data_IF_946581162446
#
_entry.id   IF_946581162446
#
_cell.length_a   1.000
_cell.length_b   1.000
_cell.length_c   1.000
_cell.angle_alpha   90.00
_cell.angle_beta   90.00
_cell.angle_gamma   90.00
#
_symmetry.space_group_name_H-M   'P 1'
#
loop_
_entity.id
_entity.type
_entity.pdbx_description
1 polymer ?
#
# COMPACT_ATOMS: atom_id res chain seq x y z
N UNK A 1 -11.46 -8.24 13.99
CA UNK A 1 -10.89 -7.32 12.25
C UNK A 1 -9.04 -7.69 12.57
N UNK A 2 -8.53 -8.80 11.28
CA UNK A 2 -7.64 -8.85 11.84
C UNK A 2 -6.05 -7.53 11.14
N UNK A 3 -6.74 -6.66 9.77
CA UNK A 3 -6.09 -5.97 8.92
C UNK A 3 -6.75 -4.34 10.25
N UNK A 4 -7.67 -3.98 11.05
CA UNK A 4 -7.83 -2.71 11.65
C UNK A 4 -7.06 -2.34 12.72
N UNK A 5 -6.59 -0.94 12.57
CA UNK A 5 -5.30 -0.85 12.79
C UNK A 5 -4.51 0.23 12.70
N UNK A 6 -3.97 1.33 13.19
CA UNK A 6 -3.23 2.22 12.84
C UNK A 6 -1.56 1.58 12.69
N UNK A 7 -0.92 1.89 11.63
CA UNK A 7 0.00 1.10 11.43
C UNK A 7 1.36 2.38 11.16
N UNK A 8 2.53 2.55 12.13
CA UNK A 8 3.84 3.10 11.52
C UNK A 8 4.82 2.88 11.02
N UNK A 9 5.35 3.21 10.16
CA UNK A 9 6.27 2.66 9.11
C UNK A 9 7.86 2.45 10.19
N UNK A 10 8.32 1.09 10.42
CA UNK A 10 9.00 0.86 10.83
C UNK A 10 10.63 0.05 10.30
N UNK A 11 10.30 -0.53 9.14
CA UNK A 11 11.60 -0.45 8.31
C UNK A 11 11.12 -0.90 6.79
N UNK A 12 11.66 -0.75 6.23
CA UNK A 12 11.89 -1.07 4.73
C UNK A 12 13.21 -1.61 3.83
N UNK A 13 12.97 -2.44 2.85
CA UNK A 13 13.98 -3.44 2.41
C UNK A 13 13.76 -2.97 0.70
N UNK A 14 14.94 -2.78 0.45
CA UNK A 14 14.78 -2.53 -1.35
C UNK A 14 14.20 -1.61 -1.86
N UNK A 15 14.50 -0.30 -1.39
CA UNK A 15 13.50 0.90 -1.42
C UNK A 15 13.63 1.81 -2.85
N UNK A 16 14.87 1.67 -2.76
CA UNK A 16 16.23 2.15 -3.97
C UNK A 16 15.77 1.83 -4.98
N UNK A 17 15.74 0.38 -5.44
CA UNK A 17 15.60 -0.38 -6.40
C UNK A 17 14.53 -0.36 -7.10
N UNK A 18 13.10 -0.73 -6.08
CA UNK A 18 11.66 -0.46 -6.16
C UNK A 18 11.38 0.51 -6.67
N UNK A 19 11.66 1.97 -6.16
CA UNK A 19 11.31 3.08 -6.36
C UNK A 19 12.04 3.54 -8.07
N UNK A 20 13.11 3.16 -8.41
CA UNK A 20 13.64 3.06 -9.63
C UNK A 20 13.12 2.01 -10.72
N UNK A 21 12.55 0.76 -10.22
CA UNK A 21 11.83 0.08 -11.32
C UNK A 21 10.47 0.52 -11.44
N UNK A 22 9.87 1.46 -10.34
CA UNK A 22 9.02 2.77 -10.65
C UNK A 22 8.69 3.49 -11.33
N UNK A 23 10.23 3.68 -12.01
CA UNK A 23 10.42 4.94 -12.79
C UNK A 23 10.56 5.75 -11.88
N UNK A 24 10.10 6.37 -10.65
CA UNK A 24 9.81 7.79 -9.74
C UNK A 24 10.80 8.61 -9.57
N UNK A 25 10.96 10.26 -9.92
CA UNK A 25 11.87 11.28 -10.16
C UNK A 25 12.45 10.69 -8.50
N UNK A 26 13.95 11.19 -8.45
CA UNK A 26 14.69 10.79 -7.25
C UNK A 26 14.33 11.70 -5.96
N UNK A 27 13.57 12.91 -6.30
CA UNK A 27 13.07 13.53 -5.86
C UNK A 27 11.84 13.22 -4.45
N UNK A 28 10.85 12.47 -5.45
CA UNK A 28 9.98 11.36 -4.73
C UNK A 28 10.49 10.44 -3.83
N UNK A 29 11.47 10.16 -4.31
CA UNK A 29 11.95 8.55 -3.65
C UNK A 29 12.86 9.22 -2.21
N UNK A 30 13.89 10.50 -2.06
CA UNK A 30 14.33 11.18 -1.10
C UNK A 30 13.17 12.07 -0.20
N UNK A 31 12.12 11.98 -0.58
CA UNK A 31 11.12 12.64 -0.09
C UNK A 31 10.52 11.18 0.78
N UNK A 32 9.75 10.46 0.12
CA UNK A 32 9.45 9.00 0.53
C UNK A 32 9.98 8.48 1.81
N UNK A 33 11.46 8.52 1.64
CA UNK A 33 12.70 7.58 2.32
C UNK A 33 12.51 8.04 3.80
N UNK A 34 12.75 9.68 3.94
CA UNK A 34 12.45 10.48 5.03
C UNK A 34 11.75 11.18 5.64
N UNK A 35 10.36 10.17 4.82
CA UNK A 35 9.27 10.49 5.53
C UNK A 35 9.03 9.03 6.14
N UNK A 36 8.24 9.66 7.54
CA UNK A 36 7.87 8.55 8.50
C UNK A 36 5.76 8.91 7.50
N UNK A 37 5.78 7.31 7.20
CA UNK A 37 4.08 6.81 7.09
C UNK A 37 3.66 6.63 7.72
N UNK A 38 1.96 6.94 8.04
CA UNK A 38 0.94 6.48 9.05
C UNK A 38 0.18 5.74 8.36
N UNK A 39 -0.01 4.12 8.13
CA UNK A 39 -1.03 3.71 7.51
C UNK A 39 -2.02 3.15 8.94
N UNK A 40 -3.60 3.88 8.22
CA UNK A 40 -4.81 3.17 8.70
C UNK A 40 -5.26 2.39 7.71
N UNK A 41 -6.42 1.64 8.64
CA UNK A 41 -6.90 0.27 7.93
C UNK A 41 -7.83 0.13 8.34
N UNK A 42 -9.02 0.62 7.91
CA UNK A 42 -10.06 -0.14 8.19
C UNK A 42 -10.82 -1.40 7.74
N UNK A 43 -11.31 -2.14 8.66
CA UNK A 43 -12.02 -3.14 7.87
C UNK A 43 -13.27 -3.15 8.05
N UNK A 44 -14.00 -3.43 7.38
CA UNK A 44 -15.45 -3.24 7.60
C UNK A 44 -15.87 -4.64 6.88
N UNK A 45 -15.84 -6.06 7.35
CA UNK A 45 -16.58 -7.46 6.56
C UNK A 45 -15.29 -7.15 5.07
N UNK A 46 -15.65 -7.26 3.97
CA UNK A 46 -15.27 -6.94 2.65
C UNK A 46 -14.64 -5.64 2.50
N UNK A 47 -15.35 -4.36 2.85
CA UNK A 47 -14.67 -3.12 2.50
C UNK A 47 -13.63 -2.55 3.59
N UNK A 48 -13.01 -2.34 2.64
CA UNK A 48 -11.49 -1.68 3.28
C UNK A 48 -10.99 -0.66 3.34
N UNK A 49 -10.83 0.35 4.04
CA UNK A 49 -10.23 1.70 3.85
C UNK A 49 -9.15 1.60 4.24
N UNK A 50 -7.86 2.19 3.43
CA UNK A 50 -6.47 2.58 3.54
C UNK A 50 -6.26 3.25 3.41
N UNK A 51 -5.79 4.49 4.47
CA UNK A 51 -5.16 5.75 4.24
C UNK A 51 -3.92 6.04 4.70
N UNK A 52 -2.88 6.77 3.74
CA UNK A 52 -2.00 6.36 4.15
C UNK A 52 -1.39 7.59 4.27
N UNK A 53 -1.11 8.02 5.72
CA UNK A 53 -0.46 9.96 5.80
C UNK A 53 0.81 10.13 5.91
N UNK A 54 1.17 11.00 4.87
CA UNK A 54 3.20 10.90 4.53
C UNK A 54 2.88 12.21 5.62
N UNK A 55 4.60 12.17 6.14
CA UNK A 55 5.33 13.79 6.44
C UNK A 55 5.07 14.61 5.92
N UNK A 56 5.25 15.03 4.97
CA UNK A 56 4.41 16.10 4.02
C UNK A 56 3.25 16.97 4.30
N UNK A 57 2.08 16.23 5.06
CA UNK A 57 0.92 15.94 4.93
C UNK A 57 -0.10 15.40 3.67
N UNK A 58 0.73 15.45 3.05
CA UNK A 58 0.12 14.41 2.09
C UNK A 58 -1.11 12.74 2.63
N UNK A 59 -2.37 13.23 2.39
CA UNK A 59 -3.14 12.08 2.63
C UNK A 59 -3.42 11.20 1.50
N UNK A 60 -3.39 9.63 1.20
CA UNK A 60 -4.08 9.10 0.47
C UNK A 60 -4.92 8.56 1.08
N UNK A 61 -6.13 8.36 0.64
CA UNK A 61 -7.43 6.93 1.42
C UNK A 61 -7.49 6.33 -0.23
N UNK A 62 -7.51 4.75 -0.13
CA UNK A 62 -8.27 3.88 -1.06
C UNK A 62 -8.85 3.15 -0.39
N UNK A 63 -10.05 2.90 -1.49
CA UNK A 63 -11.52 2.20 -0.51
C UNK A 63 -11.80 0.92 -1.79
N UNK A 64 -11.64 0.15 -1.44
CA UNK A 64 -11.27 -0.85 -1.88
C UNK A 64 -12.37 -2.19 -1.64
N UNK A 65 -13.28 -3.04 -1.92
CA UNK A 65 -13.40 -4.47 -1.53
C UNK A 65 -13.15 -5.45 -2.29
N UNK A 66 -13.26 -6.32 -1.00
CA UNK A 66 -12.30 -7.21 -1.75
C UNK A 66 -13.18 -8.28 -2.69
N UNK A 67 -12.70 -9.10 -3.52
CA UNK A 67 -13.20 -10.02 -4.62
C UNK A 67 -13.46 -8.65 -5.57
N UNK A 68 -13.74 -7.57 -5.68
CA UNK A 68 -14.26 -6.57 -6.43
C UNK A 68 -13.16 -5.85 -7.43
N UNK A 69 -12.93 -4.99 -8.63
CA UNK A 69 -12.88 -4.37 -8.76
C UNK A 69 -12.83 -2.84 -8.73
N UNK A 70 -11.68 -2.23 -8.70
CA UNK A 70 -12.38 -0.65 -7.68
C UNK A 70 -11.04 -0.09 -7.62
N UNK A 71 -11.18 1.79 -8.13
CA UNK A 71 -10.56 2.59 -8.44
C UNK A 71 -9.40 3.12 -6.93
N UNK A 72 -8.44 3.11 -7.11
CA UNK A 72 -7.14 3.00 -6.59
C UNK A 72 -6.55 4.11 -7.21
N UNK A 73 -5.66 5.07 -5.95
CA UNK A 73 -4.82 6.39 -6.37
C UNK A 73 -3.32 5.71 -5.76
N UNK A 74 -2.56 5.98 -6.49
CA UNK A 74 -1.15 5.01 -6.37
C UNK A 74 -0.27 6.45 -5.59
N UNK A 75 0.97 6.45 -5.11
CA UNK A 75 1.73 7.27 -4.89
C UNK A 75 1.92 8.69 -5.04
N UNK A 76 1.66 8.42 -6.87
CA UNK A 76 1.80 9.88 -7.56
C UNK A 76 0.23 10.68 -7.53
N UNK A 77 -1.01 9.94 -6.85
CA UNK A 77 -2.17 10.69 -6.87
C UNK A 77 -2.88 10.06 -8.41
N UNK A 78 -2.18 9.34 -9.22
CA UNK A 78 -3.18 8.72 -10.34
C UNK A 78 -3.90 7.70 -10.23
N UNK A 79 -5.18 7.48 -10.49
CA UNK A 79 -5.82 6.81 -10.45
C UNK A 79 -5.60 5.80 -11.10
N UNK A 80 -5.94 4.50 -10.73
CA UNK A 80 -5.81 3.37 -11.37
C UNK A 80 -6.43 1.68 -11.01
N UNK A 81 -6.85 1.03 -12.05
CA UNK A 81 -8.30 -0.02 -11.72
C UNK A 81 -7.67 -1.27 -11.25
N UNK A 82 -7.69 -1.75 -10.31
CA UNK A 82 -7.28 -2.84 -9.61
C UNK A 82 -8.07 -3.67 -8.62
N UNK A 83 -7.79 -4.99 -8.50
CA UNK A 83 -8.41 -5.72 -7.62
C UNK A 83 -7.93 -6.28 -6.75
N UNK A 84 -8.36 -6.19 -5.22
CA UNK A 84 -7.83 -6.95 -4.39
C UNK A 84 -8.85 -8.19 -3.78
N UNK A 85 -7.54 -9.25 -3.63
CA UNK A 85 -8.05 -10.30 -2.87
C UNK A 85 -7.66 -10.77 -1.66
N UNK A 86 -8.20 -11.80 -0.87
CA UNK A 86 -8.13 -11.79 0.25
C UNK A 86 -7.45 -13.21 0.16
N UNK A 87 -6.38 -13.90 0.35
CA UNK A 87 -5.73 -15.53 0.31
C UNK A 87 -5.03 -15.69 1.80
N UNK A 88 -5.21 -16.71 2.12
CA UNK A 88 -4.68 -17.21 3.41
C UNK A 88 -4.75 -16.34 5.18
N UNK A 89 -5.27 -15.27 4.70
CA UNK A 89 -5.39 -14.47 5.67
C UNK A 89 -4.72 -13.17 4.93
N UNK A 90 -4.08 -12.99 3.97
CA UNK A 90 -3.33 -11.80 3.66
C UNK A 90 -4.41 -10.76 2.36
N UNK A 91 -4.19 -9.55 2.69
CA UNK A 91 -4.61 -8.84 1.62
C UNK A 91 -3.71 -9.02 0.24
N UNK A 92 -4.30 -9.22 -0.97
CA UNK A 92 -3.76 -9.50 -2.03
C UNK A 92 -3.87 -8.40 -3.23
N UNK A 93 -3.11 -7.15 -3.87
CA UNK A 93 -3.21 -6.39 -4.97
C UNK A 93 -2.45 -6.49 -6.14
N UNK A 94 -3.61 -6.80 -6.98
CA UNK A 94 -3.14 -7.18 -8.27
C UNK A 94 -3.38 -5.84 -9.33
N UNK A 95 -2.29 -5.38 -9.67
CA UNK A 95 -2.02 -4.70 -10.90
C UNK A 95 -1.44 -4.99 -12.19
N UNK A 96 -1.65 -4.30 -13.47
CA UNK A 96 -0.67 -4.27 -14.39
C UNK A 96 0.80 -4.53 -13.84
N UNK A 97 1.82 -5.69 -14.56
CA UNK A 97 2.87 -5.42 -13.99
C UNK A 97 2.80 -5.18 -12.15
N UNK A 98 2.10 -5.39 -11.06
CA UNK A 98 2.44 -4.70 -10.05
C UNK A 98 1.64 -5.88 -8.85
N UNK A 99 2.43 -6.01 -8.45
CA UNK A 99 1.59 -7.21 -7.04
C UNK A 99 2.03 -6.90 -6.01
N UNK A 100 0.97 -6.40 -4.82
CA UNK A 100 1.28 -6.52 -3.82
C UNK A 100 0.64 -7.29 -3.08
N UNK A 101 1.06 -7.39 -1.48
CA UNK A 101 0.72 -8.63 -0.42
C UNK A 101 1.01 -8.14 0.65
N UNK A 102 -0.55 -8.10 1.68
CA UNK A 102 -0.08 -7.27 2.84
C UNK A 102 -0.39 -8.31 4.13
N UNK A 103 0.14 -8.57 5.00
CA UNK A 103 -0.49 -9.31 5.82
C UNK A 103 0.12 -8.79 7.56
N UNK A 104 -0.65 -9.38 8.19
CA UNK A 104 -0.87 -9.07 9.90
C UNK A 104 0.47 -10.16 10.22
N UNK A 105 1.60 -9.80 10.59
CA UNK A 105 2.86 -10.44 11.63
C UNK A 105 2.82 -10.17 12.74
N UNK A 106 2.11 -10.61 13.95
CA UNK A 106 1.89 -10.15 15.16
C UNK A 106 1.09 -8.92 15.29
N UNK A 107 1.85 -7.76 15.83
CA UNK A 107 1.37 -6.20 15.59
C UNK A 107 1.71 -5.63 14.36
N UNK A 108 2.50 -6.17 13.48
CA UNK A 108 2.72 -5.36 12.32
C UNK A 108 2.01 -5.52 10.99
N UNK A 109 1.84 -4.75 10.36
CA UNK A 109 1.38 -4.68 8.94
C UNK A 109 2.43 -4.58 8.05
N UNK A 110 3.00 -6.05 7.66
CA UNK A 110 3.91 -6.28 6.90
C UNK A 110 3.50 -5.91 5.22
N UNK A 111 3.98 -5.46 4.30
CA UNK A 111 3.63 -5.14 2.81
C UNK A 111 4.66 -5.49 2.10
N UNK A 112 4.44 -6.42 0.54
CA UNK A 112 5.66 -6.58 -0.27
C UNK A 112 5.03 -6.20 -1.25
N UNK A 113 5.48 -5.59 -1.80
CA UNK A 113 5.57 -4.90 -3.76
C UNK A 113 6.14 -5.42 -4.17
N UNK A 114 5.84 -6.20 -5.82
CA UNK A 114 6.79 -5.93 -6.40
C UNK A 114 6.53 -5.71 -7.91
N UNK A 115 7.38 -5.49 -8.73
CA UNK A 115 7.03 -4.19 -10.17
C UNK A 115 7.73 -5.59 -10.83
N UNK A 116 6.93 -6.28 -12.06
CA UNK A 116 7.91 -6.22 -13.05
C UNK A 116 8.40 -7.76 -13.06
N UNK A 117 7.85 -8.74 -13.30
CA UNK A 117 8.27 -10.07 -13.41
C UNK A 117 7.93 -10.29 -15.38
#
# INVERSE_FOLDING_TARGET
MAFSGKFEFESEKNYDEFMKRLGLSGDVVEKGRNSKIITEVQQDGQDFTWTQTYSGGKVITNKFTIGKEGEMQNMEGKKVKATVKMEGGKVVAEFPNYHQTSEIVGDKLVEISTVGD
#
